data_IF_746363495173
#
_entry.id   IF_746363495173
#
_cell.length_a   1.000
_cell.length_b   1.000
_cell.length_c   1.000
_cell.angle_alpha   90.00
_cell.angle_beta   90.00
_cell.angle_gamma   90.00
#
_symmetry.space_group_name_H-M   'P 1'
#
loop_
_entity.id
_entity.type
_entity.pdbx_description
1 polymer ?
#
# COMPACT_ATOMS: atom_id res chain seq x y z
N UNK A 1 3.05 -12.03 -25.63
CA UNK A 1 3.04 -12.68 -26.99
C UNK A 1 4.01 -12.74 -28.18
N UNK A 2 4.81 -12.80 -28.42
CA UNK A 2 5.73 -12.79 -29.42
C UNK A 2 5.50 -13.01 -31.37
N UNK A 3 5.58 -11.60 -31.64
CA UNK A 3 5.12 -12.12 -33.07
C UNK A 3 6.01 -11.18 -34.01
N UNK A 4 5.86 -10.82 -34.77
CA UNK A 4 6.20 -9.79 -36.01
C UNK A 4 5.73 -8.62 -36.20
N UNK A 5 6.02 -7.46 -35.86
CA UNK A 5 5.33 -6.22 -36.30
C UNK A 5 4.82 -6.21 -37.59
N UNK A 6 3.59 -6.39 -38.02
CA UNK A 6 3.04 -6.23 -39.08
C UNK A 6 2.41 -4.88 -39.83
N UNK A 7 2.15 -4.14 -39.40
CA UNK A 7 1.64 -2.47 -39.80
C UNK A 7 1.66 -1.74 -38.40
N UNK A 8 2.55 -0.24 -38.55
CA UNK A 8 2.54 0.56 -37.33
C UNK A 8 1.49 1.71 -38.26
N UNK A 9 -0.09 2.01 -36.85
CA UNK A 9 -1.17 2.92 -37.06
C UNK A 9 -0.99 4.54 -36.99
N UNK A 10 0.08 4.85 -36.47
CA UNK A 10 0.38 5.95 -35.87
C UNK A 10 2.29 6.44 -36.42
N UNK A 11 2.42 8.02 -36.58
CA UNK A 11 3.86 8.22 -36.62
C UNK A 11 4.37 8.58 -35.52
N UNK A 12 5.99 8.52 -35.76
CA UNK A 12 7.18 9.12 -34.85
C UNK A 12 6.83 10.21 -34.30
N UNK A 13 6.23 10.56 -32.50
CA UNK A 13 5.79 11.46 -31.84
C UNK A 13 4.72 11.87 -31.98
N UNK A 14 3.78 11.65 -32.71
CA UNK A 14 2.47 11.59 -32.51
C UNK A 14 1.92 10.91 -30.95
N UNK A 15 0.24 11.98 -30.16
CA UNK A 15 0.36 11.82 -29.02
C UNK A 15 -1.33 11.42 -29.25
N UNK A 16 -1.84 9.89 -28.47
CA UNK A 16 -2.69 9.14 -28.76
C UNK A 16 -3.76 9.21 -27.50
N UNK A 17 -4.62 9.32 -27.52
CA UNK A 17 -4.93 8.28 -26.40
C UNK A 17 -4.70 7.40 -25.51
N UNK A 18 -4.95 6.93 -24.71
CA UNK A 18 -4.81 5.93 -23.78
C UNK A 18 -6.14 4.54 -24.38
N UNK A 19 -5.69 3.92 -24.94
CA UNK A 19 -6.56 3.17 -24.91
C UNK A 19 -6.83 2.63 -26.72
N UNK A 20 -6.15 3.54 -27.80
CA UNK A 20 -6.23 3.44 -29.16
C UNK A 20 -4.91 2.70 -29.27
N UNK A 21 -5.52 1.84 -30.57
CA UNK A 21 -4.78 0.72 -31.08
C UNK A 21 -3.14 1.33 -32.40
N UNK A 22 -2.13 1.25 -31.65
CA UNK A 22 -1.03 1.90 -32.47
C UNK A 22 -0.47 0.98 -33.23
N UNK A 23 -0.33 -0.03 -32.84
CA UNK A 23 -0.03 -1.42 -34.16
C UNK A 23 -0.38 -2.44 -34.40
N UNK A 24 -0.09 -3.66 -35.16
CA UNK A 24 -0.65 -4.97 -35.72
C UNK A 24 0.74 -5.56 -35.41
N UNK A 25 0.77 -6.98 -34.31
CA UNK A 25 1.14 -8.08 -34.76
C UNK A 25 0.90 -9.09 -34.90
N UNK A 26 1.43 -9.32 -35.95
CA UNK A 26 0.63 -11.05 -36.68
C UNK A 26 2.12 -11.75 -36.43
N UNK A 27 1.48 -12.90 -37.26
CA UNK A 27 2.36 -14.42 -37.67
C UNK A 27 3.50 -14.17 -38.90
N UNK A 28 4.30 -14.58 -38.79
CA UNK A 28 5.31 -14.37 -40.40
C UNK A 28 5.28 -14.93 -41.61
N UNK A 29 4.55 -13.91 -42.31
CA UNK A 29 3.60 -14.11 -43.55
C UNK A 29 2.02 -13.83 -43.61
N UNK A 30 1.45 -13.45 -42.66
CA UNK A 30 0.15 -12.92 -42.66
C UNK A 30 0.05 -11.95 -43.07
N UNK A 31 -1.04 -12.07 -44.27
CA UNK A 31 -1.46 -10.56 -45.16
C UNK A 31 -2.35 -9.87 -44.55
N UNK A 32 -2.72 -9.13 -43.74
CA UNK A 32 -3.55 -8.46 -43.46
C UNK A 32 -4.35 -7.70 -44.18
N UNK A 33 -5.04 -7.58 -44.36
CA UNK A 33 -6.24 -6.68 -45.37
C UNK A 33 -7.17 -6.19 -44.70
N UNK A 34 -7.70 -5.05 -44.39
CA UNK A 34 -8.37 -4.22 -44.18
C UNK A 34 -8.64 -4.01 -42.82
N UNK A 35 -7.78 -3.28 -41.97
CA UNK A 35 -8.48 -2.81 -40.29
C UNK A 35 -9.05 -1.52 -40.77
N UNK A 36 -10.57 -1.53 -40.55
CA UNK A 36 -11.18 -0.06 -40.71
C UNK A 36 -10.34 1.18 -39.69
N UNK A 37 -10.03 2.18 -40.35
CA UNK A 37 -9.75 3.16 -39.45
C UNK A 37 -9.79 3.98 -38.43
N UNK A 38 -10.14 4.65 -37.45
CA UNK A 38 -9.89 4.86 -36.16
C UNK A 38 -11.33 6.04 -36.41
N UNK A 39 -12.79 5.61 -36.31
CA UNK A 39 -13.95 6.74 -36.79
C UNK A 39 -13.54 7.85 -35.88
N UNK A 40 -12.94 9.08 -36.38
CA UNK A 40 -13.51 10.28 -35.79
C UNK A 40 -14.76 10.55 -36.17
N UNK A 41 -16.02 10.49 -34.97
CA UNK A 41 -17.50 10.45 -35.19
C UNK A 41 -17.82 11.02 -34.18
N UNK A 42 -17.71 12.57 -33.98
CA UNK A 42 -19.18 13.41 -33.20
C UNK A 42 -20.54 13.22 -34.07
N UNK A 43 -21.28 12.62 -33.85
CA UNK A 43 -22.40 13.13 -33.90
C UNK A 43 -23.22 12.96 -32.97
N UNK A 44 -23.77 15.07 -32.87
CA UNK A 44 -24.67 15.36 -32.33
C UNK A 44 -26.21 14.73 -32.54
N UNK A 45 -27.28 14.38 -31.77
CA UNK A 45 -28.90 14.05 -31.63
C UNK A 45 -29.43 15.70 -31.16
N UNK A 46 -29.86 16.31 -32.31
CA UNK A 46 -30.88 17.43 -31.65
C UNK A 46 -32.26 16.65 -31.48
N UNK A 47 -32.78 17.64 -29.87
CA UNK A 47 -34.01 18.14 -30.52
C UNK A 47 -34.25 19.26 -29.03
N UNK A 48 -34.84 20.34 -29.48
CA UNK A 48 -35.64 21.11 -29.87
C UNK A 48 -36.28 21.32 -28.42
N UNK A 49 -36.66 22.50 -27.46
CA UNK A 49 -37.42 23.70 -27.89
C UNK A 49 -36.87 24.66 -27.07
N UNK A 50 -36.60 26.13 -28.07
CA UNK A 50 -36.67 27.87 -27.15
C UNK A 50 -38.01 27.70 -26.45
N UNK A 51 -37.98 29.42 -26.25
CA UNK A 51 -37.20 30.55 -26.15
C UNK A 51 -37.55 31.14 -24.59
N UNK A 52 -36.45 31.98 -23.93
CA UNK A 52 -36.62 33.17 -23.41
C UNK A 52 -35.15 33.81 -23.54
N UNK A 53 -35.13 35.38 -24.38
CA UNK A 53 -34.24 36.56 -24.12
C UNK A 53 -34.38 37.42 -22.83
N UNK A 54 -33.25 38.64 -22.79
CA UNK A 54 -32.55 38.52 -21.85
C UNK A 54 -33.18 40.36 -21.21
N UNK A 55 -32.11 40.55 -20.18
CA UNK A 55 -31.57 41.81 -20.96
C UNK A 55 -30.05 41.94 -20.11
N UNK A 56 -29.03 42.41 -20.50
CA UNK A 56 -27.84 43.65 -20.52
C UNK A 56 -27.56 44.21 -18.97
N UNK A 57 -26.50 45.08 -18.97
CA UNK A 57 -25.50 45.47 -19.92
C UNK A 57 -23.85 45.27 -19.09
N UNK A 58 -22.91 45.46 -19.47
CA UNK A 58 -21.94 45.90 -18.89
C UNK A 58 -21.63 47.04 -18.77
N UNK A 59 -20.23 47.85 -18.26
CA UNK A 59 -18.97 47.93 -19.02
C UNK A 59 -17.66 47.48 -18.50
N UNK A 60 -16.78 47.47 -19.70
CA UNK A 60 -15.66 47.44 -19.90
C UNK A 60 -14.68 48.72 -18.75
N UNK A 61 -13.73 48.88 -18.40
CA UNK A 61 -12.40 49.63 -18.42
C UNK A 61 -11.44 48.80 -18.11
N UNK A 62 -10.15 48.57 -18.77
CA UNK A 62 -9.35 49.09 -19.27
C UNK A 62 -8.10 48.87 -18.15
N UNK A 63 -7.07 47.97 -18.71
CA UNK A 63 -5.57 48.01 -18.42
C UNK A 63 -5.15 48.87 -17.79
N UNK A 64 -4.10 48.72 -16.89
CA UNK A 64 -2.41 49.29 -16.92
C UNK A 64 -1.60 48.15 -16.66
N UNK A 65 -0.51 47.54 -17.45
CA UNK A 65 0.65 47.04 -16.94
C UNK A 65 1.34 47.99 -16.18
N UNK A 66 2.21 47.19 -15.22
CA UNK A 66 3.21 47.28 -14.69
C UNK A 66 4.10 46.28 -14.29
N UNK A 67 4.88 46.52 -15.46
CA UNK A 67 6.41 45.71 -15.28
C UNK A 67 6.97 45.99 -13.78
N UNK A 68 7.16 44.86 -13.24
CA UNK A 68 8.19 45.01 -11.92
C UNK A 68 8.69 43.78 -12.02
N UNK A 69 10.30 44.62 -12.22
CA UNK A 69 11.64 43.56 -12.24
C UNK A 69 11.67 42.32 -11.20
N UNK A 70 12.12 41.39 -11.23
CA UNK A 70 12.43 40.39 -11.05
C UNK A 70 14.11 40.60 -10.11
N UNK A 71 14.40 40.11 -8.52
CA UNK A 71 15.62 40.53 -8.30
C UNK A 71 16.43 38.99 -8.65
N UNK A 72 17.82 39.34 -9.14
CA UNK A 72 18.67 38.45 -9.04
C UNK A 72 19.19 37.29 -8.35
N UNK A 73 19.18 35.78 -8.27
CA UNK A 73 19.83 35.02 -6.96
C UNK A 73 21.21 35.34 -6.52
N UNK A 74 21.20 35.55 -5.02
CA UNK A 74 22.34 35.17 -4.52
C UNK A 74 23.07 34.29 -5.09
N UNK A 75 24.59 34.67 -4.69
CA UNK A 75 25.82 33.77 -5.53
C UNK A 75 25.70 32.46 -4.06
N UNK A 76 25.73 31.63 -4.43
CA UNK A 76 26.08 29.98 -3.73
C UNK A 76 27.08 30.07 -3.55
N UNK A 77 28.13 29.79 -2.21
CA UNK A 77 29.36 29.29 -1.69
C UNK A 77 29.82 28.15 -2.14
N UNK A 78 30.93 28.44 -3.06
CA UNK A 78 31.96 27.84 -3.31
C UNK A 78 32.60 26.67 -2.59
N UNK A 79 32.02 25.50 -3.06
CA UNK A 79 32.56 24.11 -2.54
C UNK A 79 33.86 24.26 -3.26
N UNK A 80 34.87 23.83 -1.86
CA UNK A 80 36.35 23.44 -1.70
C UNK A 80 36.21 22.05 -2.40
N UNK A 81 37.06 22.32 -3.80
CA UNK A 81 37.45 20.85 -4.05
C UNK A 81 38.51 20.26 -2.97
N UNK A 82 38.47 19.34 -2.52
CA UNK A 82 39.44 18.02 -2.16
C UNK A 82 40.29 17.47 -3.15
N UNK A 83 42.01 17.91 -2.73
CA UNK A 83 43.02 17.44 -2.85
C UNK A 83 42.52 16.06 -3.25
N UNK A 84 43.62 15.39 -4.38
CA UNK A 84 43.74 14.05 -4.63
C UNK A 84 44.51 13.28 -2.92
N UNK A 85 43.85 12.61 -2.34
CA UNK A 85 44.92 11.76 -1.49
C UNK A 85 45.51 10.55 -1.68
N UNK A 86 46.78 10.09 -1.81
CA UNK A 86 47.56 8.82 -2.56
C UNK A 86 47.09 7.39 -2.28
N UNK A 87 46.75 7.42 -2.78
CA UNK A 87 46.19 5.32 -2.62
C UNK A 87 47.18 4.54 -2.37
N UNK A 88 47.41 4.33 -1.02
CA UNK A 88 47.98 2.90 -0.86
C UNK A 88 47.10 2.03 -1.31
N UNK A 89 47.37 0.66 -1.80
CA UNK A 89 47.02 -0.27 -2.12
C UNK A 89 46.39 -1.61 -1.25
N UNK A 90 45.04 -1.97 -1.25
CA UNK A 90 44.23 -2.84 0.12
C UNK A 90 44.67 -3.77 -0.44
N UNK A 91 45.65 -5.13 -0.30
CA UNK A 91 45.30 -6.34 -0.70
C UNK A 91 44.21 -7.06 -0.18
N UNK A 92 43.78 -7.54 -0.89
CA UNK A 92 42.28 -8.87 -0.78
C UNK A 92 41.08 -8.22 -0.07
N UNK A 93 40.67 -7.75 -1.59
CA UNK A 93 39.07 -6.98 -0.94
C UNK A 93 37.97 -7.66 -2.63
N UNK A 94 36.96 -7.55 -2.26
CA UNK A 94 35.72 -8.23 -3.31
C UNK A 94 35.87 -7.26 -4.43
N UNK A 95 36.04 -7.57 -5.35
CA UNK A 95 36.50 -6.70 -6.66
C UNK A 95 34.94 -6.06 -7.14
N UNK A 96 35.03 -4.42 -7.35
CA UNK A 96 33.71 -4.01 -7.59
C UNK A 96 33.33 -3.50 -8.58
N UNK A 97 33.16 -4.10 -8.85
CA UNK A 97 32.04 -3.76 -11.13
C UNK A 97 30.61 -3.62 -10.65
N UNK A 98 30.55 -2.69 -11.89
CA UNK A 98 28.66 -2.82 -11.81
C UNK A 98 28.02 -4.24 -12.64
N UNK A 99 27.05 -4.19 -12.60
CA UNK A 99 25.92 -5.57 -12.87
C UNK A 99 26.53 -5.65 -14.55
N UNK A 100 26.67 -5.00 -15.68
CA UNK A 100 26.92 -4.97 -16.89
C UNK A 100 28.52 -5.37 -17.29
N UNK A 101 29.53 -4.51 -16.15
CA UNK A 101 30.48 -4.91 -16.64
C UNK A 101 30.57 -6.67 -15.95
N UNK A 102 30.15 -7.05 -15.05
CA UNK A 102 30.31 -8.39 -14.37
C UNK A 102 30.00 -9.39 -15.92
N UNK A 103 29.08 -9.10 -16.33
CA UNK A 103 28.21 -9.74 -17.58
C UNK A 103 29.00 -9.76 -18.59
N UNK A 104 29.47 -8.71 -19.30
CA UNK A 104 30.43 -8.88 -20.30
C UNK A 104 31.72 -9.31 -20.18
N UNK A 105 32.49 -9.48 -18.51
CA UNK A 105 33.33 -10.18 -17.98
C UNK A 105 33.75 -11.55 -18.34
N UNK A 106 32.12 -12.17 -18.38
CA UNK A 106 31.84 -13.63 -18.46
C UNK A 106 31.59 -13.94 -19.92
N UNK A 107 31.09 -13.10 -20.47
CA UNK A 107 30.91 -13.17 -21.86
C UNK A 107 32.96 -13.67 -22.79
N UNK A 108 33.31 -12.59 -22.74
CA UNK A 108 34.76 -12.29 -23.25
C UNK A 108 35.96 -13.10 -22.19
N UNK A 109 35.28 -13.67 -20.86
CA UNK A 109 36.14 -14.83 -20.39
C UNK A 109 37.11 -13.70 -19.64
N UNK A 110 36.90 -12.56 -19.18
CA UNK A 110 38.00 -11.49 -18.27
C UNK A 110 38.06 -11.66 -17.16
N UNK A 111 39.65 -11.47 -16.85
CA UNK A 111 39.55 -11.42 -15.03
C UNK A 111 39.44 -10.20 -14.76
N UNK A 112 38.33 -9.81 -13.85
CA UNK A 112 38.00 -8.59 -13.31
C UNK A 112 39.45 -8.12 -12.05
N UNK A 113 39.69 -8.73 -11.83
CA UNK A 113 41.14 -8.69 -10.50
C UNK A 113 41.77 -8.30 -10.82
N UNK A 114 42.73 -8.29 -11.91
CA UNK A 114 43.56 -7.44 -12.73
C UNK A 114 43.49 -6.20 -12.97
N UNK A 115 41.65 -5.62 -13.01
CA UNK A 115 40.94 -4.73 -13.75
C UNK A 115 41.66 -3.35 -12.99
N UNK A 116 42.06 -2.81 -12.66
CA UNK A 116 41.93 -0.81 -12.08
C UNK A 116 40.45 -0.07 -12.42
N UNK A 117 39.54 -0.30 -11.65
CA UNK A 117 38.74 0.74 -11.75
C UNK A 117 38.59 2.14 -11.83
N UNK A 118 37.85 2.41 -12.90
CA UNK A 118 38.00 4.49 -13.02
C UNK A 118 36.87 4.83 -12.47
N UNK A 119 36.08 4.15 -11.99
CA UNK A 119 34.31 4.76 -11.42
C UNK A 119 34.79 5.40 -9.81
N UNK A 120 33.49 5.48 -9.51
CA UNK A 120 33.19 6.22 -7.98
C UNK A 120 34.11 4.81 -7.25
N UNK A 121 34.65 4.96 -6.16
CA UNK A 121 35.41 4.12 -5.45
C UNK A 121 36.11 3.04 -5.72
N UNK A 122 36.37 3.26 -7.09
CA UNK A 122 37.36 2.00 -7.01
C UNK A 122 35.91 1.09 -8.13
N UNK A 123 35.18 1.28 -8.89
CA UNK A 123 34.42 0.27 -9.32
C UNK A 123 34.91 0.66 -10.72
N UNK A 124 35.01 -0.80 -10.88
CA UNK A 124 35.22 -1.24 -12.65
C UNK A 124 34.05 -0.81 -13.32
N UNK A 125 33.98 -0.09 -14.46
CA UNK A 125 33.02 0.38 -15.30
C UNK A 125 33.19 -0.11 -16.82
N UNK A 126 32.00 0.28 -17.65
CA UNK A 126 32.32 -0.31 -19.39
C UNK A 126 33.26 0.25 -19.94
N UNK A 127 34.12 1.49 -19.72
CA UNK A 127 35.25 1.50 -20.48
C UNK A 127 36.53 1.00 -19.74
N UNK A 128 36.54 0.38 -18.78
CA UNK A 128 37.69 -0.02 -18.31
C UNK A 128 38.00 -1.42 -18.87
N UNK A 129 37.05 -1.94 -19.14
CA UNK A 129 37.13 -3.85 -19.84
C UNK A 129 36.48 -2.91 -21.35
N UNK A 130 36.61 -1.75 -21.95
CA UNK A 130 36.30 -2.27 -23.61
C UNK A 130 37.48 -1.95 -24.09
N UNK A 131 38.71 -2.03 -23.82
CA UNK A 131 39.88 -2.06 -24.77
C UNK A 131 40.44 -3.93 -24.56
N UNK A 132 40.32 -4.16 -23.50
CA UNK A 132 40.05 -5.72 -23.55
C UNK A 132 39.20 -6.42 -24.53
N UNK A 133 37.59 -5.97 -24.76
CA UNK A 133 37.09 -6.82 -25.59
C UNK A 133 37.69 -6.35 -27.06
N UNK A 134 37.46 -4.94 -27.15
CA UNK A 134 38.59 -4.84 -28.45
C UNK A 134 39.46 -4.91 -28.84
N UNK A 135 40.58 -6.31 -28.12
CA UNK A 135 41.61 -6.97 -28.53
C UNK A 135 42.70 -5.49 -28.74
N UNK A 136 42.74 -4.66 -28.10
CA UNK A 136 43.80 -3.81 -27.80
C UNK A 136 44.68 -3.76 -26.82
N UNK A 137 43.97 -4.74 -25.81
CA UNK A 137 45.15 -5.39 -24.72
C UNK A 137 44.73 -6.46 -24.35
N UNK A 138 45.85 -7.44 -24.28
CA UNK A 138 45.74 -8.88 -23.98
C UNK A 138 44.79 -8.78 -22.91
N UNK A 139 44.19 -9.90 -22.70
CA UNK A 139 42.66 -10.27 -22.29
C UNK A 139 43.66 -11.15 -20.86
N UNK A 140 43.30 -10.87 -19.51
CA UNK A 140 43.97 -11.11 -18.19
C UNK A 140 43.12 -12.41 -18.38
N UNK A 141 43.40 -13.48 -18.95
CA UNK A 141 42.39 -14.94 -18.33
C UNK A 141 42.97 -15.65 -17.22
N UNK A 142 41.41 -15.75 -16.96
CA UNK A 142 41.18 -16.76 -15.25
C UNK A 142 42.54 -18.06 -15.91
N UNK A 143 43.13 -18.31 -14.75
CA UNK A 143 43.96 -19.72 -14.75
C UNK A 143 43.13 -20.95 -14.91
N UNK A 144 43.03 -21.84 -15.31
CA UNK A 144 42.31 -22.85 -15.69
C UNK A 144 42.04 -23.13 -14.53
N UNK A 145 40.96 -23.89 -14.06
CA UNK A 145 40.21 -24.67 -12.69
C UNK A 145 40.65 -25.75 -13.52
N UNK A 146 41.84 -26.99 -12.72
CA UNK A 146 42.06 -28.27 -12.70
C UNK A 146 40.77 -28.76 -12.53
N UNK A 147 40.80 -30.58 -13.95
CA UNK A 147 39.02 -31.05 -13.83
C UNK A 147 39.25 -32.16 -12.54
N UNK A 148 38.29 -31.31 -11.49
CA UNK A 148 38.14 -32.19 -10.38
C UNK A 148 37.48 -33.14 -11.03
N UNK A 149 37.87 -34.41 -10.66
CA UNK A 149 36.76 -35.66 -10.71
C UNK A 149 35.52 -35.72 -10.29
N UNK A 150 34.87 -36.03 -10.65
CA UNK A 150 33.45 -36.39 -10.61
C UNK A 150 33.05 -36.67 -9.02
N UNK A 151 32.99 -36.73 -8.33
CA UNK A 151 32.45 -37.08 -6.45
C UNK A 151 31.49 -37.97 -7.42
N UNK A 152 31.46 -39.33 -6.67
CA UNK A 152 30.24 -40.18 -6.77
C UNK A 152 28.94 -39.78 -5.98
N UNK A 153 27.80 -40.76 -6.21
CA UNK A 153 26.36 -40.15 -5.77
C UNK A 153 26.30 -39.69 -4.35
N UNK A 154 25.98 -38.44 -4.32
CA UNK A 154 26.00 -37.69 -3.00
C UNK A 154 24.34 -38.04 -2.67
N UNK A 155 24.33 -38.55 -1.65
CA UNK A 155 23.27 -39.01 -0.51
C UNK A 155 22.68 -37.32 -0.47
N UNK A 156 21.18 -37.22 -0.72
CA UNK A 156 20.71 -36.06 -0.16
C UNK A 156 20.67 -35.57 1.00
N UNK A 157 21.39 -34.62 1.09
CA UNK A 157 21.74 -33.36 1.95
C UNK A 157 20.70 -33.09 2.37
N UNK A 158 19.57 -33.25 3.10
CA UNK A 158 18.87 -32.53 4.01
C UNK A 158 19.37 -31.39 4.87
N UNK A 159 19.04 -30.35 4.02
CA UNK A 159 19.19 -28.66 4.24
C UNK A 159 19.21 -29.07 5.64
N UNK A 160 20.24 -29.12 6.37
CA UNK A 160 20.22 -28.63 7.93
C UNK A 160 19.69 -27.17 8.11
N UNK A 161 18.79 -27.21 8.99
CA UNK A 161 18.19 -25.71 9.24
C UNK A 161 19.65 -25.11 9.88
N UNK A 162 19.33 -23.49 9.02
CA UNK A 162 20.15 -22.66 9.83
C UNK A 162 20.73 -23.04 11.47
N UNK A 163 22.08 -23.31 11.21
CA UNK A 163 22.37 -23.35 12.93
C UNK A 163 21.86 -21.78 13.93
N UNK A 164 20.68 -22.06 15.16
CA UNK A 164 20.54 -21.12 15.97
C UNK A 164 21.52 -20.29 16.20
N UNK A 165 21.92 -18.94 15.59
CA UNK A 165 22.53 -17.91 15.85
C UNK A 165 23.22 -17.69 17.37
N UNK A 166 24.61 -18.09 17.22
CA UNK A 166 24.74 -17.82 18.52
C UNK A 166 24.55 -16.49 19.47
N UNK A 167 23.68 -16.61 20.51
CA UNK A 167 23.74 -15.63 21.12
C UNK A 167 24.81 -14.97 21.87
N UNK A 168 25.34 -13.27 21.39
CA UNK A 168 26.28 -12.91 22.55
C UNK A 168 25.94 -13.55 23.35
N UNK A 169 27.07 -12.99 24.20
CA UNK A 169 27.10 -13.78 25.59
C UNK A 169 26.55 -12.77 26.63
N UNK A 170 25.71 -12.42 27.06
CA UNK A 170 25.46 -11.53 28.03
C UNK A 170 26.38 -11.63 28.99
N UNK A 171 27.18 -10.28 29.63
CA UNK A 171 27.92 -9.85 30.26
C UNK A 171 27.36 -9.14 31.79
N UNK A 172 26.18 -8.85 31.34
CA UNK A 172 25.36 -8.56 32.58
C UNK A 172 24.04 -8.97 32.92
N UNK A 173 23.66 -9.21 33.79
CA UNK A 173 22.03 -9.95 34.48
C UNK A 173 21.98 -11.69 33.41
N UNK A 174 21.04 -12.13 34.67
CA UNK A 174 20.61 -13.11 34.28
C UNK A 174 19.41 -13.08 33.16
N UNK A 175 19.77 -13.67 32.06
CA UNK A 175 18.46 -13.78 31.19
C UNK A 175 17.23 -14.54 31.35
N UNK A 176 16.10 -14.21 31.88
CA UNK A 176 15.06 -15.04 31.66
C UNK A 176 14.11 -15.80 30.43
N UNK A 177 14.21 -17.07 30.28
CA UNK A 177 13.31 -17.25 28.93
C UNK A 177 12.13 -17.71 29.33
N UNK A 178 11.46 -16.96 28.73
CA UNK A 178 10.08 -17.40 28.76
C UNK A 178 9.18 -18.44 27.68
N UNK A 179 8.31 -19.34 28.25
CA UNK A 179 7.79 -19.92 27.10
C UNK A 179 6.92 -18.98 26.28
N UNK A 180 6.41 -18.76 25.77
CA UNK A 180 4.92 -18.25 24.32
C UNK A 180 3.88 -19.33 24.73
N UNK A 181 2.81 -18.98 25.44
CA UNK A 181 1.81 -19.71 25.22
C UNK A 181 1.50 -20.17 23.68
N UNK A 182 0.54 -21.07 23.78
CA UNK A 182 -0.04 -21.77 21.95
C UNK A 182 -0.66 -21.43 21.64
N UNK A 183 -1.48 -20.15 21.71
CA UNK A 183 -2.07 -18.69 21.06
C UNK A 183 -1.04 -17.78 20.43
N UNK A 184 0.00 -17.35 21.43
CA UNK A 184 0.98 -17.09 20.72
C UNK A 184 1.25 -17.44 20.33
N UNK A 185 2.29 -18.28 20.21
CA UNK A 185 2.74 -19.05 18.90
C UNK A 185 1.66 -19.09 17.85
N UNK A 186 0.86 -19.54 17.97
CA UNK A 186 -0.39 -19.72 16.57
C UNK A 186 -0.38 -18.13 16.20
N UNK A 187 -0.54 -17.38 16.83
CA UNK A 187 -0.59 -15.12 16.34
C UNK A 187 0.60 -15.04 15.50
N UNK A 188 1.71 -15.55 16.25
CA UNK A 188 3.21 -15.24 15.70
C UNK A 188 3.18 -16.28 14.65
N UNK A 189 3.16 -17.38 13.59
CA UNK A 189 3.08 -17.60 12.56
C UNK A 189 2.28 -17.72 12.00
N UNK A 190 0.37 -16.94 11.87
CA UNK A 190 -0.27 -16.32 10.86
C UNK A 190 0.56 -15.08 10.66
N UNK A 191 0.63 -13.89 11.17
CA UNK A 191 1.20 -12.72 11.44
C UNK A 191 2.85 -12.59 10.68
N UNK A 192 3.05 -13.79 11.06
CA UNK A 192 4.70 -13.48 9.68
C UNK A 192 4.09 -14.25 8.37
N UNK A 193 3.07 -15.18 8.90
CA UNK A 193 2.35 -15.82 7.15
C UNK A 193 2.02 -14.34 6.25
N UNK A 194 0.90 -13.61 7.35
CA UNK A 194 0.49 -12.73 6.32
C UNK A 194 1.26 -11.52 5.88
N UNK A 195 2.13 -10.72 6.83
CA UNK A 195 3.32 -9.96 6.30
C UNK A 195 4.55 -10.27 5.50
N UNK A 196 4.73 -11.81 5.16
CA UNK A 196 5.84 -12.67 4.03
C UNK A 196 4.84 -12.51 2.70
N UNK A 197 3.58 -13.06 2.73
CA UNK A 197 2.92 -13.57 1.95
C UNK A 197 2.01 -12.47 1.03
N UNK A 198 1.51 -11.43 1.99
CA UNK A 198 0.76 -10.36 1.65
C UNK A 198 1.54 -9.16 0.80
N UNK A 199 2.12 -8.54 -0.43
CA UNK A 199 2.69 -7.25 -0.43
C UNK A 199 1.30 -6.34 0.06
N UNK A 200 1.55 -5.82 1.69
CA UNK A 200 0.92 -4.58 2.24
C UNK A 200 1.14 -3.59 1.57
N UNK A 201 -0.33 -2.43 1.41
CA UNK A 201 -0.28 -0.77 1.04
C UNK A 201 -0.61 -0.46 1.74
N UNK A 202 -0.32 0.89 2.27
CA UNK A 202 -1.15 1.20 3.80
C UNK A 202 -1.32 2.80 3.17
N UNK A 203 -2.60 3.09 3.01
CA UNK A 203 -3.64 4.47 2.81
C UNK A 203 -4.30 4.90 4.18
N UNK A 204 -3.37 6.45 4.26
CA UNK A 204 -4.08 7.20 5.63
C UNK A 204 -5.03 8.08 5.01
N UNK A 205 -6.01 8.31 6.27
CA UNK A 205 -6.78 9.60 5.78
C UNK A 205 -7.39 9.69 7.03
N UNK A 206 -7.74 11.38 7.03
CA UNK A 206 -7.96 12.15 8.25
C UNK A 206 -9.19 12.54 7.97
N UNK A 207 -10.12 12.10 9.10
CA UNK A 207 -11.93 12.29 9.12
C UNK A 207 -11.97 13.57 10.29
N UNK A 208 -13.17 13.99 10.32
CA UNK A 208 -13.50 15.19 11.04
C UNK A 208 -14.87 14.36 11.87
N UNK A 209 -14.66 13.93 12.98
CA UNK A 209 -15.56 13.22 13.70
C UNK A 209 -16.67 14.01 14.73
N UNK A 210 -16.67 15.26 14.48
CA UNK A 210 -17.61 16.21 14.65
C UNK A 210 -18.86 16.06 14.98
N UNK A 211 -19.74 15.59 13.54
CA UNK A 211 -20.99 15.33 13.59
C UNK A 211 -21.19 13.80 14.00
N UNK A 212 -20.17 13.22 13.82
CA UNK A 212 -20.56 11.68 14.23
C UNK A 212 -20.34 11.58 16.04
N UNK A 213 -19.76 12.50 16.17
CA UNK A 213 -19.45 13.03 17.72
C UNK A 213 -21.05 13.12 18.53
N UNK A 214 -21.55 14.30 17.68
CA UNK A 214 -22.68 14.80 17.82
C UNK A 214 -24.14 14.19 17.61
N UNK A 215 -24.20 13.26 16.76
CA UNK A 215 -24.81 12.11 16.76
C UNK A 215 -24.90 11.31 17.66
N UNK A 216 -23.59 10.78 18.04
CA UNK A 216 -23.63 9.39 19.06
C UNK A 216 -24.40 10.10 20.11
N UNK A 217 -23.94 11.35 20.60
CA UNK A 217 -24.82 11.87 21.49
C UNK A 217 -26.23 12.11 21.56
N UNK A 218 -26.98 12.68 20.53
CA UNK A 218 -28.16 12.00 20.25
C UNK A 218 -29.22 10.90 20.37
N UNK A 219 -28.13 10.24 19.91
CA UNK A 219 -28.87 8.82 19.88
C UNK A 219 -28.53 8.34 21.50
N UNK A 220 -27.71 7.99 22.14
CA UNK A 220 -27.79 7.59 23.33
C UNK A 220 -28.53 8.55 24.59
N UNK A 221 -28.87 10.05 24.13
CA UNK A 221 -29.72 11.08 25.09
C UNK A 221 -30.73 10.02 24.99
N UNK A 222 -31.88 9.37 23.45
CA UNK A 222 -32.99 8.94 23.54
C UNK A 222 -32.90 7.20 23.73
N UNK A 223 -31.65 6.49 23.66
CA UNK A 223 -32.16 5.31 23.79
C UNK A 223 -31.16 4.18 25.22
N UNK A 224 -30.35 5.20 25.48
CA UNK A 224 -29.31 4.62 26.58
C UNK A 224 -29.87 4.73 27.66
N UNK A 225 -31.07 5.57 28.06
CA UNK A 225 -31.88 5.73 29.36
C UNK A 225 -32.51 4.18 29.16
N UNK A 226 -33.62 3.84 28.59
CA UNK A 226 -34.29 2.38 28.24
C UNK A 226 -33.38 1.12 28.15
N UNK A 227 -32.48 1.34 27.16
CA UNK A 227 -32.01 0.25 27.32
C UNK A 227 -30.22 0.58 27.11
N UNK A 228 -29.30 0.42 28.58
CA UNK A 228 -27.83 0.59 28.42
C UNK A 228 -27.40 -0.20 27.52
N UNK A 229 -27.49 -1.33 27.12
CA UNK A 229 -26.80 -2.39 26.39
C UNK A 229 -26.70 -2.17 24.90
N UNK A 230 -27.66 -0.88 24.86
CA UNK A 230 -27.46 -0.42 23.29
C UNK A 230 -27.17 1.10 23.43
N UNK A 231 -26.43 1.16 24.51
CA UNK A 231 -25.41 2.60 24.20
C UNK A 231 -24.40 2.58 23.26
N UNK A 232 -24.43 3.34 21.99
CA UNK A 232 -23.77 3.54 20.96
C UNK A 232 -22.10 4.11 20.91
N UNK A 233 -21.13 2.96 20.53
CA UNK A 233 -19.58 3.68 21.30
C UNK A 233 -18.95 4.17 19.81
N UNK A 234 -18.09 5.02 19.73
CA UNK A 234 -17.77 5.42 18.79
C UNK A 234 -16.76 4.43 17.51
N UNK A 235 -16.51 3.03 18.51
CA UNK A 235 -16.42 2.04 17.49
C UNK A 235 -17.44 1.29 16.84
N UNK A 236 -18.98 1.43 17.55
CA UNK A 236 -19.84 1.13 16.73
C UNK A 236 -20.35 1.78 15.56
N UNK A 237 -19.95 2.95 15.28
CA UNK A 237 -20.32 3.71 14.44
C UNK A 237 -18.97 3.38 13.05
N UNK A 238 -18.15 3.54 13.70
CA UNK A 238 -16.62 3.00 12.76
C UNK A 238 -17.37 1.60 11.81
N UNK A 239 -17.58 0.90 12.88
CA UNK A 239 -18.27 -0.69 12.47
C UNK A 239 -19.61 -0.24 11.35
N UNK A 240 -20.20 0.45 11.67
CA UNK A 240 -21.29 0.77 10.92
C UNK A 240 -21.00 1.34 9.53
N UNK A 241 -20.52 2.50 10.12
CA UNK A 241 -19.98 3.25 8.60
C UNK A 241 -18.83 2.42 7.36
N UNK A 242 -17.65 1.67 8.21
CA UNK A 242 -17.18 0.68 7.18
C UNK A 242 -17.69 -0.32 6.53
N UNK A 243 -18.77 -0.84 7.31
CA UNK A 243 -19.88 -1.81 6.84
C UNK A 243 -21.05 -1.51 5.89
N UNK A 244 -20.98 -0.74 5.68
CA UNK A 244 -22.03 0.17 4.80
C UNK A 244 -20.98 0.76 3.46
N UNK A 245 -20.07 0.83 3.79
CA UNK A 245 -18.81 1.49 2.53
C UNK A 245 -18.51 0.43 2.17
N UNK A 246 -18.43 -0.69 2.50
CA UNK A 246 -17.87 -2.05 1.72
C UNK A 246 -19.08 -3.09 0.86
N UNK A 247 -20.14 -2.06 0.72
CA UNK A 247 -21.48 -2.80 0.43
C UNK A 247 -21.16 -2.41 -1.67
N UNK A 248 -20.13 -1.12 -1.72
CA UNK A 248 -19.58 -0.59 -3.13
C UNK A 248 -18.66 -0.87 -3.07
N UNK A 249 -17.41 -1.56 -2.58
CA UNK A 249 -16.06 -2.24 -2.44
C UNK A 249 -16.19 -3.74 -2.20
N UNK A 250 -16.66 -4.46 -3.21
CA UNK A 250 -16.43 -6.08 -2.86
C UNK A 250 -15.49 -6.74 -2.93
N UNK A 251 -14.75 -5.91 -2.83
CA UNK A 251 -12.65 -6.48 -3.25
C UNK A 251 -12.27 -6.47 -1.84
N UNK A 252 -12.73 -5.34 -1.42
CA UNK A 252 -12.32 -5.30 0.12
C UNK A 252 -12.75 -6.47 0.97
N UNK A 253 -14.04 -6.38 0.82
CA UNK A 253 -14.75 -7.30 1.47
C UNK A 253 -15.04 -8.84 0.93
N UNK A 254 -12.95 -9.16 0.76
CA UNK A 254 -13.09 -10.81 -0.37
C UNK A 254 -11.76 -11.43 0.62
N UNK A 255 -11.87 -12.52 0.10
CA UNK A 255 -10.53 -13.39 0.34
C UNK A 255 -9.33 -13.39 -0.59
N UNK A 256 -8.06 -13.61 -0.28
CA UNK A 256 -7.11 -14.27 -1.47
C UNK A 256 -6.56 -15.29 -1.06
N UNK A 257 -7.49 -16.34 -1.82
CA UNK A 257 -6.66 -17.75 -1.79
C UNK A 257 -6.36 -18.76 -3.10
N UNK A 258 -5.32 -19.53 -2.85
CA UNK A 258 -4.96 -19.81 -3.99
C UNK A 258 -5.11 -18.66 -5.44
N UNK A 259 -4.44 -17.83 -5.07
CA UNK A 259 -4.20 -16.70 -6.51
C UNK A 259 -5.85 -15.90 -7.32
N UNK A 260 -6.49 -16.29 -6.04
CA UNK A 260 -8.20 -15.85 -6.69
C UNK A 260 -8.64 -15.13 -5.54
N UNK A 261 -9.29 -14.41 -5.68
CA UNK A 261 -10.28 -13.34 -4.89
C UNK A 261 -11.61 -14.06 -4.91
N UNK A 262 -11.92 -14.43 -3.32
CA UNK A 262 -13.22 -14.95 -3.46
C UNK A 262 -14.14 -14.01 -2.42
N UNK A 263 -14.94 -13.27 -3.36
CA UNK A 263 -15.98 -11.91 -3.18
C UNK A 263 -17.05 -12.51 -2.40
N UNK A 264 -17.61 -12.30 -1.27
CA UNK A 264 -18.77 -12.44 0.13
C UNK A 264 -19.57 -11.46 -0.44
N UNK A 265 -21.04 -12.03 -0.50
CA UNK A 265 -21.97 -10.95 -0.31
C UNK A 265 -22.73 -10.51 0.87
N UNK A 266 -22.20 -11.05 2.04
CA UNK A 266 -22.40 -10.85 3.35
C UNK A 266 -21.05 -9.66 4.21
N UNK A 267 -21.69 -8.95 4.90
CA UNK A 267 -20.32 -8.09 5.28
C UNK A 267 -19.91 -8.42 6.68
N UNK A 268 -19.16 -8.92 7.25
CA UNK A 268 -18.91 -9.80 8.79
C UNK A 268 -17.70 -8.83 9.14
N UNK A 269 -17.90 -7.69 9.76
CA UNK A 269 -17.00 -7.02 10.48
C UNK A 269 -15.90 -7.82 11.78
N UNK A 270 -14.76 -8.04 11.39
CA UNK A 270 -14.29 -8.30 12.89
C UNK A 270 -13.64 -6.87 13.37
N UNK A 271 -14.05 -7.20 14.92
CA UNK A 271 -13.20 -5.71 15.52
C UNK A 271 -11.80 -6.76 16.64
N UNK A 272 -10.83 -6.07 17.08
CA UNK A 272 -9.72 -6.28 17.75
C UNK A 272 -10.19 -6.27 19.32
N UNK A 273 -10.18 -7.08 20.12
CA UNK A 273 -10.31 -7.63 21.58
C UNK A 273 -9.06 -8.10 22.17
N UNK A 274 -8.35 -6.77 23.34
CA UNK A 274 -7.63 -7.02 23.64
C UNK A 274 -7.78 -7.72 24.68
N UNK A 275 -7.10 -9.42 24.96
CA UNK A 275 -7.24 -10.37 26.07
C UNK A 275 -6.08 -10.41 27.04
N UNK A 276 -5.59 -11.20 28.12
CA UNK A 276 -4.96 -11.00 29.00
C UNK A 276 -3.26 -12.06 28.34
N UNK A 277 -3.76 -12.98 27.23
CA UNK A 277 -2.93 -13.72 26.41
C UNK A 277 -2.58 -13.04 24.98
N UNK A 278 -3.20 -12.05 24.83
CA UNK A 278 -3.32 -11.53 23.33
C UNK A 278 -4.07 -10.67 23.03
N UNK A 279 -4.52 -10.97 21.51
CA UNK A 279 -5.71 -10.09 20.98
C UNK A 279 -6.64 -11.44 20.34
N UNK A 280 -8.05 -11.21 20.39
CA UNK A 280 -8.92 -12.16 19.54
C UNK A 280 -9.88 -11.29 19.62
N UNK A 281 -10.34 -11.56 17.67
CA UNK A 281 -11.23 -10.94 16.75
C UNK A 281 -12.41 -11.28 16.52
N UNK A 282 -13.55 -11.44 17.06
CA UNK A 282 -14.78 -11.60 17.14
C UNK A 282 -15.36 -10.79 15.77
N UNK A 283 -16.33 -11.85 15.27
CA UNK A 283 -16.95 -10.76 14.10
C UNK A 283 -18.43 -10.37 14.14
N UNK A 284 -19.27 -9.04 14.20
CA UNK A 284 -20.33 -9.01 13.63
C UNK A 284 -20.74 -9.57 12.68
N UNK A 285 -21.71 -10.58 12.17
CA UNK A 285 -22.59 -10.81 11.02
C UNK A 285 -23.03 -9.78 10.62
N UNK A 286 -23.45 -9.84 9.11
CA UNK A 286 -24.17 -8.45 8.25
C UNK A 286 -24.31 -7.39 9.27
N UNK A 287 -23.06 -6.74 9.60
CA UNK A 287 -23.09 -5.57 10.11
C UNK A 287 -23.74 -4.22 9.40
N UNK A 288 -23.32 -4.57 8.16
CA UNK A 288 -24.37 -3.16 7.00
C UNK A 288 -25.79 -3.45 7.35
N UNK A 289 -26.21 -4.41 7.30
CA UNK A 289 -28.09 -4.30 7.57
C UNK A 289 -28.62 -3.99 8.89
N UNK A 290 -27.61 -4.38 9.97
CA UNK A 290 -27.48 -3.60 11.20
C UNK A 290 -27.93 -2.56 11.47
N UNK A 291 -28.52 -2.43 12.48
CA UNK A 291 -29.02 -0.80 13.07
C UNK A 291 -27.50 -0.39 14.42
N UNK A 292 -27.77 0.99 14.20
CA UNK A 292 -26.29 0.86 15.61
C UNK A 292 -26.42 -0.04 16.95
N UNK A 293 -27.66 0.62 17.19
CA UNK A 293 -28.14 -0.59 18.79
C UNK A 293 -27.81 -1.39 18.63
N UNK A 294 -28.66 -2.18 17.66
CA UNK A 294 -27.51 -3.50 17.21
C UNK A 294 -26.49 -4.49 17.34
N UNK A 295 -25.70 -3.08 16.71
CA UNK A 295 -24.03 -3.21 16.66
C UNK A 295 -23.53 -3.09 17.94
N UNK A 296 -24.06 -2.28 18.77
CA UNK A 296 -23.72 -2.02 20.19
C UNK A 296 -24.21 -3.12 20.84
N UNK A 297 -24.97 -3.70 21.36
CA UNK A 297 -25.48 -5.07 22.20
C UNK A 297 -24.17 -6.03 21.70
N UNK A 298 -24.14 -5.95 20.30
CA UNK A 298 -23.55 -7.28 20.00
C UNK A 298 -22.06 -7.15 19.97
N UNK A 299 -21.34 -5.78 20.02
CA UNK A 299 -20.27 -5.55 19.89
C UNK A 299 -19.57 -5.52 22.08
N UNK A 300 -20.32 -5.35 22.59
CA UNK A 300 -20.44 -5.39 24.15
C UNK A 300 -20.15 -6.85 24.29
N UNK A 301 -21.52 -7.33 24.07
CA UNK A 301 -21.80 -8.92 24.52
C UNK A 301 -20.61 -9.83 23.78
N UNK A 302 -20.03 -9.57 22.59
CA UNK A 302 -18.70 -9.73 22.11
C UNK A 302 -17.26 -9.62 22.99
N UNK A 303 -17.24 -8.21 23.16
CA UNK A 303 -16.20 -8.36 23.78
C UNK A 303 -16.20 -8.42 25.08
N UNK A 304 -17.35 -8.47 26.07
CA UNK A 304 -17.37 -9.21 27.22
C UNK A 304 -16.88 -10.60 26.92
N UNK A 305 -17.49 -11.45 26.36
CA UNK A 305 -17.27 -12.88 26.41
C UNK A 305 -15.85 -13.06 26.02
N UNK A 306 -15.25 -12.16 25.12
CA UNK A 306 -13.63 -12.90 24.56
C UNK A 306 -12.72 -12.56 25.67
N UNK A 307 -13.08 -11.18 26.89
CA UNK A 307 -12.61 -11.15 27.78
C UNK A 307 -12.61 -12.61 28.99
N UNK A 308 -13.56 -13.20 29.04
CA UNK A 308 -14.62 -14.07 30.04
C UNK A 308 -13.71 -15.43 29.27
N UNK A 309 -13.63 -15.83 28.05
CA UNK A 309 -13.11 -17.18 27.49
C UNK A 309 -14.26 -17.63 26.96
N UNK A 310 -15.51 -17.29 26.82
CA UNK A 310 -16.72 -17.18 26.39
C UNK A 310 -17.15 -17.45 25.08
N UNK A 311 -16.19 -17.07 24.53
CA UNK A 311 -16.38 -17.28 22.95
C UNK A 311 -16.40 -18.91 22.03
N UNK A 312 -17.12 -18.65 21.11
CA UNK A 312 -17.03 -20.03 20.54
C UNK A 312 -16.71 -20.01 19.12
N UNK A 313 -15.90 -21.13 19.16
CA UNK A 313 -14.66 -20.81 17.31
C UNK A 313 -15.30 -20.25 16.06
N UNK A 314 -17.11 -20.26 16.37
CA UNK A 314 -17.58 -19.77 15.34
C UNK A 314 -17.83 -18.14 15.18
N UNK A 315 -17.74 -17.64 16.34
CA UNK A 315 -17.73 -16.01 16.59
C UNK A 315 -16.58 -15.49 16.10
N UNK A 316 -14.98 -16.09 15.84
CA UNK A 316 -14.19 -15.40 15.83
C UNK A 316 -13.07 -16.38 14.56
N UNK A 317 -13.60 -17.24 14.58
CA UNK A 317 -12.96 -18.27 12.88
C UNK A 317 -13.44 -17.30 11.64
N UNK A 318 -14.41 -16.41 11.53
CA UNK A 318 -14.69 -15.46 10.09
C UNK A 318 -14.43 -14.34 9.86
N UNK A 319 -15.49 -13.67 9.09
CA UNK A 319 -15.68 -12.59 8.76
C UNK A 319 -14.84 -12.28 7.77
N UNK A 320 -14.74 -11.09 7.38
CA UNK A 320 -14.66 -10.66 6.12
C UNK A 320 -13.87 -9.42 5.80
N UNK A 321 -13.88 -8.81 7.05
CA UNK A 321 -13.02 -7.44 7.21
C UNK A 321 -12.81 -7.28 8.26
N UNK A 322 -11.71 -6.58 8.96
CA UNK A 322 -11.05 -6.25 10.58
C UNK A 322 -10.84 -5.23 10.47
N UNK A 323 -11.31 -5.01 11.59
CA UNK A 323 -11.29 -3.39 12.74
C UNK A 323 -10.29 -3.79 13.53
N UNK A 324 -9.02 -2.52 13.40
CA UNK A 324 -8.39 -2.71 14.99
C UNK A 324 -8.19 -0.97 15.58
N UNK A 325 -8.58 -1.42 16.38
CA UNK A 325 -8.93 0.15 17.40
C UNK A 325 -7.70 0.58 18.38
N UNK A 326 -7.26 1.07 18.14
CA UNK A 326 -6.18 1.89 19.42
C UNK A 326 -5.86 3.25 19.80
N UNK A 327 -6.89 4.08 19.37
CA UNK A 327 -8.20 5.20 19.76
C UNK A 327 -7.76 5.41 21.27
N UNK A 328 -8.30 4.27 21.76
CA UNK A 328 -8.36 3.91 23.83
C UNK A 328 -6.99 4.38 24.35
N UNK A 329 -5.66 4.05 23.39
CA UNK A 329 -4.55 3.65 24.09
C UNK A 329 -3.85 5.46 23.62
N UNK A 330 -4.67 6.60 23.00
CA UNK A 330 -3.71 7.83 22.52
C UNK A 330 -3.33 7.53 21.60
N UNK A 331 -3.18 6.18 20.50
CA UNK A 331 -2.03 6.40 19.54
C UNK A 331 -3.31 7.37 18.33
N UNK A 332 -1.81 7.71 17.90
CA UNK A 332 -2.77 8.89 16.45
C UNK A 332 -2.81 8.51 14.87
N UNK A 333 -1.84 7.66 14.90
CA UNK A 333 -2.09 6.31 13.60
C UNK A 333 -0.86 5.27 13.52
N UNK A 334 -1.22 4.27 13.25
CA UNK A 334 -0.75 2.91 13.19
C UNK A 334 -0.76 1.99 11.80
N UNK A 335 0.18 1.07 10.80
CA UNK A 335 -0.45 0.15 10.37
C UNK A 335 -0.53 -0.81 11.02
N UNK A 336 -1.88 -1.49 10.90
CA UNK A 336 -2.08 -3.11 11.44
C UNK A 336 -1.42 -4.03 10.21
N UNK A 337 -1.71 -5.24 10.83
CA UNK A 337 -0.86 -6.29 9.91
C UNK A 337 -2.59 -7.63 9.45
N UNK A 338 -2.72 -7.59 8.11
CA UNK A 338 -3.76 -8.14 7.11
C UNK A 338 -4.03 -9.70 8.12
N UNK A 339 -5.37 -10.11 8.58
CA UNK A 339 -5.98 -10.57 9.14
C UNK A 339 -6.11 -11.89 8.24
N UNK A 340 -5.00 -13.22 7.67
CA UNK A 340 -5.21 -13.88 6.27
C UNK A 340 -6.32 -14.58 6.81
N UNK A 341 -7.67 -15.01 5.63
CA UNK A 341 -7.41 -14.70 4.45
C UNK A 341 -8.01 -13.27 3.64
N UNK A 342 -8.53 -12.54 4.22
CA UNK A 342 -8.84 -11.43 4.26
C UNK A 342 -7.85 -10.40 3.48
N UNK A 343 -8.74 -9.74 2.59
CA UNK A 343 -7.83 -8.54 1.68
C UNK A 343 -7.29 -7.52 2.26
N UNK A 344 -8.22 -7.00 3.48
CA UNK A 344 -7.93 -5.27 4.44
C UNK A 344 -8.40 -5.31 5.66
N UNK A 345 -7.41 -4.60 6.64
CA UNK A 345 -7.91 -4.11 7.69
C UNK A 345 -7.73 -3.04 8.05
N UNK A 346 -8.59 -2.61 8.63
CA UNK A 346 -8.70 -0.85 9.24
C UNK A 346 -8.15 -0.31 10.62
N UNK A 347 -7.40 0.39 10.42
CA UNK A 347 -6.78 0.59 11.29
C UNK A 347 -7.27 2.10 11.92
N UNK A 348 -7.14 2.28 13.75
CA UNK A 348 -8.47 3.46 13.49
C UNK A 348 -7.80 4.08 15.12
N UNK A 349 -7.29 5.07 14.41
CA UNK A 349 -6.25 6.03 15.60
C UNK A 349 -7.22 6.59 16.39
N UNK A 350 -6.96 7.53 17.47
CA UNK A 350 -6.99 8.06 18.48
C UNK A 350 -8.09 9.70 17.91
N UNK A 351 -9.22 10.02 18.13
CA UNK A 351 -10.03 11.14 17.70
C UNK A 351 -9.71 12.39 18.76
N UNK A 352 -9.05 13.19 18.62
CA UNK A 352 -8.82 14.38 19.59
C UNK A 352 -9.07 16.11 18.78
N UNK A 353 -9.11 16.41 19.97
CA UNK A 353 -9.16 18.17 19.05
C UNK A 353 -7.79 18.17 18.46
N UNK A 354 -7.99 19.05 17.11
CA UNK A 354 -6.64 19.84 16.17
C UNK A 354 -7.22 20.84 15.94
N UNK A 355 -5.77 21.84 15.89
CA UNK A 355 -6.60 23.12 15.19
C UNK A 355 -6.67 22.28 13.57
N UNK A 356 -7.40 23.19 12.51
CA UNK A 356 -7.60 22.47 11.09
C UNK A 356 -7.81 23.87 10.39
N UNK A 357 -7.00 24.41 9.51
CA UNK A 357 -7.26 25.13 8.80
C UNK A 357 -8.63 25.78 8.01
N UNK A 358 -9.41 26.13 8.31
CA UNK A 358 -10.45 26.96 7.31
C UNK A 358 -10.64 28.01 6.53
N UNK A 359 -10.52 27.41 5.16
CA UNK A 359 -10.09 28.29 4.25
C UNK A 359 -11.39 29.63 4.36
N UNK A 360 -12.62 29.17 4.52
CA UNK A 360 -13.65 30.31 4.47
C UNK A 360 -13.87 31.44 5.82
N UNK A 361 -12.92 30.75 6.74
CA UNK A 361 -13.27 32.04 7.66
C UNK A 361 -11.26 32.93 7.87
N UNK A 362 -10.47 31.79 7.08
CA UNK A 362 -9.48 32.23 7.00
C UNK A 362 -8.72 32.01 8.93
N UNK A 363 -8.75 31.41 9.33
CA UNK A 363 -8.44 31.01 10.40
C UNK A 363 -8.51 29.12 10.75
N UNK A 364 -7.56 29.09 12.18
CA UNK A 364 -7.65 27.76 12.74
C UNK A 364 -9.19 27.47 13.21
N UNK A 365 -9.79 26.53 13.22
CA UNK A 365 -10.90 25.87 13.44
C UNK A 365 -10.34 24.77 14.92
N UNK A 366 -10.83 24.36 16.04
CA UNK A 366 -10.65 23.37 16.46
C UNK A 366 -11.67 22.33 16.11
N UNK A 367 -11.16 21.11 15.41
CA UNK A 367 -11.82 20.08 15.09
C UNK A 367 -11.99 19.18 15.46
N UNK A 368 -12.78 17.81 15.43
CA UNK A 368 -12.49 16.87 15.96
C UNK A 368 -11.88 15.61 14.91
N UNK A 369 -10.74 15.25 15.02
CA UNK A 369 -10.25 14.80 14.09
C UNK A 369 -9.33 13.10 14.57
N UNK A 370 -9.81 12.21 13.76
CA UNK A 370 -9.44 10.89 13.77
C UNK A 370 -8.57 10.38 12.51
N UNK A 371 -7.13 9.89 12.58
CA UNK A 371 -6.92 9.21 11.68
C UNK A 371 -7.00 8.02 10.87
N UNK A 372 -7.62 7.05 10.15
CA UNK A 372 -7.11 6.12 9.71
C UNK A 372 -6.19 5.56 8.73
N UNK A 373 -6.28 4.58 9.14
CA UNK A 373 -5.15 3.55 7.80
C UNK A 373 -5.35 2.11 7.15
N UNK A 374 -5.82 2.34 6.54
CA UNK A 374 -6.37 0.95 5.78
C UNK A 374 -4.99 -0.09 5.14
N UNK A 375 -4.58 -1.17 5.77
CA UNK A 375 -3.76 -1.65 5.08
C UNK A 375 -4.46 -2.54 4.27
N UNK A 376 -4.32 -3.47 2.91
CA UNK A 376 -4.67 -3.64 2.12
C UNK A 376 -3.79 -4.54 0.81
N UNK A 377 -4.15 -6.06 0.52
CA UNK A 377 -3.15 -6.35 -0.28
C UNK A 377 -3.43 -6.63 -1.54
N UNK A 378 -1.87 -5.71 -1.93
CA UNK A 378 -1.64 -5.57 -3.10
C UNK A 378 -1.84 -6.72 -4.39
N UNK A 379 -1.70 -7.79 -4.03
CA UNK A 379 -2.35 -8.78 -5.12
C UNK A 379 -3.99 -9.10 -4.90
N UNK A 380 -4.73 -8.39 -4.60
CA UNK A 380 -5.82 -8.81 -4.42
C UNK A 380 -6.41 -7.02 -4.76
N UNK A 381 -6.08 -5.92 -4.14
CA UNK A 381 -6.82 -4.50 -4.57
C UNK A 381 -5.69 -3.77 -4.99
N UNK A 382 -5.99 -2.29 -5.20
CA UNK A 382 -5.19 -1.24 -5.45
C UNK A 382 -4.95 0.20 -4.89
N UNK A 383 -3.82 0.59 -4.76
CA UNK A 383 -4.09 1.83 -3.93
C UNK A 383 -5.27 3.22 -4.09
N UNK A 384 -5.42 2.69 -5.80
CA UNK A 384 -6.84 3.92 -6.07
C UNK A 384 -8.03 3.28 -5.35
N UNK A 385 -8.27 2.02 -5.45
CA UNK A 385 -9.80 1.68 -4.67
C UNK A 385 -9.86 1.76 -3.72
N UNK A 386 -8.74 1.47 -2.31
CA UNK A 386 -8.71 1.93 -1.36
C UNK A 386 -8.80 2.80 -1.00
N UNK A 387 -8.31 4.00 -2.11
CA UNK A 387 -8.30 5.48 -1.60
C UNK A 387 -9.70 5.95 -1.74
N UNK A 388 -10.80 5.19 -2.62
CA UNK A 388 -11.92 5.52 -2.46
C UNK A 388 -12.94 4.98 -1.60
N UNK A 389 -12.21 3.64 -1.29
CA UNK A 389 -13.21 3.37 0.32
C UNK A 389 -12.92 4.74 0.96
N UNK A 390 -11.65 4.54 1.75
CA UNK A 390 -11.71 5.65 2.84
C UNK A 390 -12.69 6.98 2.57
N UNK A 391 -12.25 7.22 1.22
CA UNK A 391 -13.29 9.33 0.87
C UNK A 391 -14.79 8.49 1.21
N UNK A 392 -15.32 6.95 0.99
CA UNK A 392 -16.61 6.79 1.12
C UNK A 392 -16.35 6.39 2.66
N UNK A 393 -16.04 5.99 3.54
CA UNK A 393 -15.80 6.36 4.91
C UNK A 393 -16.17 7.37 5.38
N UNK A 394 -15.14 8.36 4.72
CA UNK A 394 -14.91 9.71 5.55
C UNK A 394 -16.26 10.16 5.37
N UNK A 395 -16.57 9.89 4.19
CA UNK A 395 -18.02 10.77 4.03
C UNK A 395 -18.99 10.28 4.47
N UNK A 396 -18.81 9.17 5.16
CA UNK A 396 -20.34 8.46 6.10
C UNK A 396 -19.99 9.17 7.48
N UNK A 397 -18.54 9.30 7.97
CA UNK A 397 -18.32 9.59 9.40
C UNK A 397 -18.38 11.12 9.71
N UNK A 398 -17.99 11.83 8.32
CA UNK A 398 -18.54 13.57 8.40
C UNK A 398 -19.93 13.48 8.09
N UNK A 399 -20.59 12.84 7.80
CA UNK A 399 -21.90 13.07 7.28
C UNK A 399 -22.78 11.71 7.70
N UNK A 400 -23.14 11.75 9.01
CA UNK A 400 -23.28 10.22 9.71
C UNK A 400 -24.76 9.45 8.60
N UNK A 401 -25.56 10.45 8.99
CA UNK A 401 -27.12 10.18 8.42
C UNK A 401 -26.66 9.25 6.79
N UNK A 402 -26.07 9.42 6.38
CA UNK A 402 -25.80 8.33 5.60
C UNK A 402 -25.82 7.20 5.43
N UNK A 403 -24.77 7.06 6.65
CA UNK A 403 -24.67 5.76 6.85
C UNK A 403 -26.01 5.06 7.45
N UNK A 404 -27.12 6.01 7.93
CA UNK A 404 -28.41 5.50 8.35
C UNK A 404 -29.57 5.18 7.69
N UNK A 405 -29.39 6.17 6.42
CA UNK A 405 -30.11 6.23 4.88
C UNK A 405 -29.95 4.92 4.15
N UNK A 406 -28.88 4.21 4.47
CA UNK A 406 -28.76 3.21 3.50
C UNK A 406 -27.58 2.68 3.09
#
# INVERSE_FOLDING_TARGET
DSGVLAKTLIEEGETVPVGEVIAIIGEPGEEIDDVPAPANGAEQSEAAEQPAEPPAEAPAQQAVQERETEPAPAPEPERETPQPATAEAPSGGRVRASPLVRRLAREHSIDLSQITGSGPHGRIVKRDIQPYIDGEIEIPIAAPEEPVEAPAEEERVVREAPAPVARPAAERGEVEVQELSRMRQTIARRMQQSFRDAPHIFITMSIDMGKAMELRKQINAEIAADDPESEVTVNDLIIKAAAVALRQFPVLNSYYIDDKRELHDNIDVNFAVAIEDGLISPFIPDADRKTLGEIARASKDLARRAREGGLRPEEYAGGTFTISNLGMFGVDNFTAVINPPQVAILAVGAAKMRPVWNAETEDFEPRFMMEVTLAADHRATDGAEAARYLQHLKAMLENPMRMLAG
#
